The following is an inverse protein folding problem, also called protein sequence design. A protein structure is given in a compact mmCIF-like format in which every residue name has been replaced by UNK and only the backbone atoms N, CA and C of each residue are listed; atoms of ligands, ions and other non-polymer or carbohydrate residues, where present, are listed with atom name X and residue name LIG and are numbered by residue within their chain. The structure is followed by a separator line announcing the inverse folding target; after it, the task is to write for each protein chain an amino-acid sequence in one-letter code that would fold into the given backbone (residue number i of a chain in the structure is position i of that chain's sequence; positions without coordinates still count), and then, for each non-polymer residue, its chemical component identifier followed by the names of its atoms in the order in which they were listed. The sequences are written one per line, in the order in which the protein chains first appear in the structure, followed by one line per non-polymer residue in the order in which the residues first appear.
data_IF_254504819491
#
_entry.id   IF_254504819491
#
_cell.length_a   1.000
_cell.length_b   1.000
_cell.length_c   1.000
_cell.angle_alpha   90.00
_cell.angle_beta   90.00
_cell.angle_gamma   90.00
#
_symmetry.space_group_name_H-M   'P 1'
#
loop_
_entity.id
_entity.type
_entity.pdbx_description
1 polymer ?
#
# COMPACT_ATOMS: atom_id res chain seq x y z
N UNK A 1 20.92 74.12 46.50
CA UNK A 1 20.40 72.93 46.87
C UNK A 1 20.21 72.01 45.78
N UNK A 2 21.40 71.23 45.48
CA UNK A 2 21.07 69.68 46.24
C UNK A 2 20.01 68.86 45.59
N UNK A 3 19.85 67.33 44.87
CA UNK A 3 20.65 66.46 45.30
C UNK A 3 21.09 66.15 43.77
N UNK A 4 21.83 65.85 42.73
CA UNK A 4 22.58 64.45 42.70
C UNK A 4 21.83 63.14 42.51
N UNK A 5 21.63 62.47 41.18
CA UNK A 5 21.94 61.10 40.86
C UNK A 5 23.14 60.78 40.14
N UNK A 6 23.94 60.18 40.26
CA UNK A 6 24.86 59.70 39.56
C UNK A 6 24.74 58.23 38.90
N UNK A 7 25.13 57.94 37.41
CA UNK A 7 25.52 57.00 37.00
C UNK A 7 26.21 56.95 35.81
N UNK A 8 27.89 56.87 36.44
CA UNK A 8 29.04 56.08 36.49
C UNK A 8 28.88 55.39 34.79
N UNK A 9 30.49 55.82 34.53
CA UNK A 9 31.56 55.24 33.02
C UNK A 9 31.33 53.67 33.44
N UNK A 10 31.70 52.61 32.41
CA UNK A 10 32.93 52.01 31.79
C UNK A 10 33.16 50.97 30.85
N UNK A 11 34.04 51.29 30.36
CA UNK A 11 34.77 50.47 29.38
C UNK A 11 34.15 49.76 28.42
N UNK A 12 34.45 49.84 26.97
CA UNK A 12 34.69 48.17 26.29
C UNK A 12 35.32 47.26 26.53
N UNK A 13 34.79 46.35 25.52
CA UNK A 13 36.39 45.09 25.51
C UNK A 13 35.79 43.94 24.34
N UNK A 14 36.29 43.66 23.55
CA UNK A 14 36.30 42.23 22.30
C UNK A 14 35.12 41.76 21.96
N UNK A 15 35.03 42.05 20.89
CA UNK A 15 34.29 42.05 19.78
C UNK A 15 34.81 39.92 19.61
N UNK A 16 34.44 38.74 20.20
CA UNK A 16 35.01 37.73 19.82
C UNK A 16 34.22 37.32 18.85
N UNK A 17 34.62 37.38 17.01
CA UNK A 17 34.37 36.29 16.19
C UNK A 17 34.38 34.84 16.39
N UNK A 18 32.97 34.46 16.76
CA UNK A 18 32.95 33.02 17.08
C UNK A 18 32.57 32.65 15.44
N UNK A 19 33.70 31.68 14.77
CA UNK A 19 33.78 31.09 13.42
C UNK A 19 33.03 29.98 13.73
N UNK A 20 31.40 30.17 13.04
CA UNK A 20 30.50 28.57 12.96
C UNK A 20 30.73 28.42 11.66
N UNK A 21 31.93 27.62 12.06
CA UNK A 21 31.98 26.07 10.84
C UNK A 21 30.90 25.38 10.87
N UNK A 22 29.99 25.65 9.67
CA UNK A 22 29.22 25.06 9.59
C UNK A 22 29.73 23.55 8.56
N UNK A 23 29.77 22.62 9.19
CA UNK A 23 30.06 21.24 9.17
C UNK A 23 29.14 20.89 7.63
N UNK A 24 29.14 20.89 6.53
CA UNK A 24 28.48 20.49 5.67
C UNK A 24 28.12 19.08 5.99
N UNK A 25 27.36 18.58 6.58
CA UNK A 25 26.87 16.83 6.48
C UNK A 25 26.49 16.44 5.54
N UNK A 26 27.37 15.90 4.70
CA UNK A 26 27.03 14.76 3.49
C UNK A 26 26.12 13.93 3.75
N UNK A 27 24.93 14.08 3.80
CA UNK A 27 23.69 13.80 3.75
C UNK A 27 24.04 12.61 2.18
N UNK A 28 23.77 11.48 3.27
CA UNK A 28 23.87 10.24 1.34
C UNK A 28 22.31 10.54 0.74
N UNK A 29 22.85 10.19 -0.70
CA UNK A 29 21.58 10.68 -1.52
C UNK A 29 20.75 9.54 -0.97
N UNK A 30 19.43 10.00 -1.02
CA UNK A 30 18.22 8.83 -0.56
C UNK A 30 18.23 7.59 -1.42
N UNK A 31 18.01 6.26 -1.35
CA UNK A 31 17.98 5.36 -1.80
C UNK A 31 17.44 5.29 -3.27
N UNK A 32 17.24 4.82 -4.59
CA UNK A 32 16.88 5.14 -5.38
C UNK A 32 15.41 4.55 -5.11
N UNK A 33 13.97 5.61 -5.46
CA UNK A 33 13.14 4.69 -5.29
C UNK A 33 12.54 4.23 -6.73
N UNK A 34 11.91 2.49 -5.75
CA UNK A 34 11.68 1.24 -6.75
C UNK A 34 10.75 2.10 -8.21
N UNK A 35 10.44 2.15 -9.20
CA UNK A 35 9.05 2.73 -9.78
C UNK A 35 8.23 1.60 -9.41
N UNK A 36 6.94 2.22 -9.49
CA UNK A 36 5.79 1.42 -9.52
C UNK A 36 5.33 0.86 -11.13
N UNK A 37 5.08 0.22 -11.15
CA UNK A 37 4.57 -0.16 -12.43
C UNK A 37 3.31 0.12 -12.95
N UNK A 38 2.72 0.75 -14.31
CA UNK A 38 1.70 1.43 -14.63
C UNK A 38 0.53 0.90 -14.97
N UNK A 39 0.36 -0.34 -14.90
CA UNK A 39 -0.64 -1.00 -14.24
C UNK A 39 -1.33 -0.95 -13.18
N UNK A 40 -0.44 -1.49 -11.80
CA UNK A 40 -0.46 -1.24 -10.77
C UNK A 40 -0.64 0.39 -10.56
N UNK A 41 -0.29 1.62 -10.63
CA UNK A 41 -1.14 2.60 -10.29
C UNK A 41 -2.03 3.16 -11.00
N UNK A 42 -2.23 2.55 -11.97
CA UNK A 42 -3.93 2.71 -12.81
C UNK A 42 -4.93 1.73 -12.56
N UNK A 43 -4.59 0.79 -11.83
CA UNK A 43 -5.40 0.12 -10.89
C UNK A 43 -5.85 0.50 -9.77
N UNK A 44 -4.68 0.68 -8.69
CA UNK A 44 -5.19 1.55 -7.33
C UNK A 44 -6.05 3.57 -8.04
N UNK A 45 -5.82 4.18 -8.98
CA UNK A 45 -6.19 4.89 -9.35
C UNK A 45 -7.70 4.77 -9.72
N UNK A 46 -8.28 3.55 -10.71
CA UNK A 46 -9.53 2.85 -10.70
C UNK A 46 -10.02 2.63 -9.57
N UNK A 47 -9.92 2.30 -8.63
CA UNK A 47 -10.29 1.97 -6.93
C UNK A 47 -10.67 3.27 -6.71
N UNK A 48 -9.70 3.89 -6.55
CA UNK A 48 -9.91 5.55 -5.84
C UNK A 48 -10.63 6.58 -6.81
N UNK A 49 -10.83 6.28 -7.51
CA UNK A 49 -11.73 7.33 -8.45
C UNK A 49 -13.32 6.83 -8.00
N UNK A 50 -13.46 5.71 -8.18
CA UNK A 50 -14.98 4.63 -7.66
C UNK A 50 -15.28 4.73 -6.20
N UNK A 51 -14.25 4.65 -5.37
CA UNK A 51 -14.61 5.28 -4.21
C UNK A 51 -15.04 6.17 -3.77
N UNK A 52 -14.38 7.57 -4.18
CA UNK A 52 -15.23 8.73 -4.70
C UNK A 52 -16.13 8.51 -5.10
N UNK A 53 -16.72 8.38 -6.05
CA UNK A 53 -17.95 8.33 -6.54
C UNK A 53 -18.92 7.76 -5.49
N UNK A 54 -18.58 6.93 -5.17
CA UNK A 54 -19.53 5.65 -4.00
C UNK A 54 -19.93 6.69 -2.89
N UNK A 55 -18.91 7.35 -2.10
CA UNK A 55 -19.25 7.72 -1.20
C UNK A 55 -19.50 8.95 -1.41
N UNK A 56 -19.71 10.10 -2.66
CA UNK A 56 -20.66 11.25 -3.10
C UNK A 56 -21.86 10.90 -3.45
N UNK A 57 -22.44 9.54 -3.81
CA UNK A 57 -23.98 9.20 -4.45
C UNK A 57 -24.85 9.51 -2.96
N UNK A 58 -25.63 9.89 -3.85
CA UNK A 58 -27.10 10.89 -3.26
C UNK A 58 -27.83 9.67 -2.91
N UNK A 59 -27.86 8.37 -3.52
CA UNK A 59 -28.70 6.57 -3.23
C UNK A 59 -27.48 6.03 -3.57
N UNK A 60 -28.55 4.92 -3.39
CA UNK A 60 -27.90 3.42 -3.38
C UNK A 60 -28.25 3.02 -4.75
N UNK A 61 -28.69 3.50 -5.76
CA UNK A 61 -29.02 3.17 -7.15
C UNK A 61 -27.59 3.58 -8.02
N UNK A 62 -27.35 5.05 -7.11
CA UNK A 62 -26.01 6.16 -7.90
C UNK A 62 -24.61 5.31 -7.63
N UNK A 63 -24.79 4.61 -5.81
CA UNK A 63 -23.69 4.09 -5.52
C UNK A 63 -23.39 2.74 -6.47
N UNK A 64 -24.29 2.00 -6.68
CA UNK A 64 -23.89 0.74 -7.79
C UNK A 64 -23.71 1.21 -9.07
N UNK A 65 -24.14 2.48 -9.63
CA UNK A 65 -22.91 3.06 -11.31
C UNK A 65 -22.02 2.99 -10.16
N UNK A 66 -21.13 3.59 -9.66
CA UNK A 66 -19.57 3.49 -9.39
C UNK A 66 -18.88 2.83 -9.60
N UNK A 67 -19.43 0.95 -8.86
CA UNK A 67 -19.09 0.03 -8.64
C UNK A 67 -18.60 -0.56 -10.48
N UNK A 68 -20.13 -0.56 -10.92
CA UNK A 68 -19.48 -0.77 -12.68
C UNK A 68 -18.61 -0.03 -13.59
N UNK A 69 -18.87 1.12 -13.26
CA UNK A 69 -17.26 2.27 -13.59
C UNK A 69 -16.21 1.54 -13.13
N UNK A 70 -15.79 1.67 -11.68
CA UNK A 70 -14.73 0.89 -11.23
C UNK A 70 -14.47 -0.64 -12.47
N UNK A 71 -15.44 -1.23 -12.53
CA UNK A 71 -15.43 -3.05 -13.49
C UNK A 71 -14.55 -2.28 -14.70
N UNK A 72 -14.89 -1.52 -15.71
CA UNK A 72 -14.80 -1.13 -17.30
C UNK A 72 -13.27 -0.83 -16.59
N UNK A 73 -12.69 -0.09 -16.01
CA UNK A 73 -11.77 0.89 -15.62
C UNK A 73 -10.57 0.32 -14.95
N UNK A 74 -10.67 -0.82 -14.76
CA UNK A 74 -10.08 -2.10 -13.91
C UNK A 74 -9.50 -3.36 -15.39
N UNK A 75 -10.96 -3.45 -16.16
CA UNK A 75 -10.92 -4.14 -17.00
C UNK A 75 -9.77 -3.47 -17.79
N UNK A 76 -9.94 -2.05 -18.27
CA UNK A 76 -8.90 -1.70 -19.42
C UNK A 76 -7.87 -1.31 -19.34
N UNK A 77 -6.71 -1.76 -17.86
CA UNK A 77 -5.96 -1.37 -17.46
C UNK A 77 -5.59 -2.96 -16.89
N UNK A 78 -5.87 -3.54 -16.31
CA UNK A 78 -5.37 -5.22 -16.45
C UNK A 78 -5.63 -6.05 -17.50
N UNK A 79 -4.84 -5.80 -18.65
CA UNK A 79 -4.84 -6.59 -19.91
C UNK A 79 -4.38 -8.20 -19.85
N UNK A 80 -5.22 -8.93 -19.03
CA UNK A 80 -4.36 -10.40 -18.67
C UNK A 80 -4.35 -10.54 -17.56
N UNK A 81 -5.44 -9.61 -16.85
CA UNK A 81 -5.88 -10.07 -15.41
C UNK A 81 -4.66 -10.29 -14.25
N UNK A 82 -3.15 -9.87 -14.29
CA UNK A 82 -1.80 -10.25 -13.62
C UNK A 82 -1.76 -8.98 -13.41
N UNK A 83 -0.60 -9.49 -12.35
CA UNK A 83 0.44 -7.86 -12.08
C UNK A 83 1.92 -8.65 -11.63
N UNK A 84 2.76 -7.65 -12.47
CA UNK A 84 4.49 -8.53 -12.95
C UNK A 84 4.98 -7.41 -12.04
N UNK A 85 5.37 -7.66 -10.76
CA UNK A 85 6.86 -6.84 -10.27
C UNK A 85 6.07 -5.54 -9.81
N UNK A 86 4.69 -5.49 -8.90
CA UNK A 86 4.02 -4.72 -8.03
C UNK A 86 4.78 -4.86 -7.15
N UNK A 87 4.23 -3.36 -6.57
CA UNK A 87 5.29 -3.38 -4.89
C UNK A 87 3.78 -3.03 -3.99
N UNK A 88 4.38 -3.53 -3.16
CA UNK A 88 3.23 -3.17 -1.82
C UNK A 88 3.59 -3.56 -0.30
N UNK A 89 2.90 -3.14 0.75
CA UNK A 89 3.31 -3.01 2.10
C UNK A 89 2.36 -5.14 2.64
N UNK A 90 3.25 -5.53 3.14
CA UNK A 90 2.36 -6.89 3.63
C UNK A 90 1.56 -5.84 5.14
N UNK A 91 0.55 -6.56 4.76
CA UNK A 91 -0.95 -6.14 5.69
C UNK A 91 -0.89 -7.59 6.60
N UNK A 92 -0.89 -8.33 6.25
CA UNK A 92 -1.27 -9.42 7.09
C UNK A 92 0.07 -10.64 6.22
N UNK A 93 0.66 -11.80 7.32
CA UNK A 93 0.68 -13.15 7.17
C UNK A 93 0.74 -13.79 8.04
N UNK A 94 0.10 -15.40 7.56
CA UNK A 94 -0.52 -16.12 8.62
C UNK A 94 -0.51 -17.60 8.03
N UNK A 95 -0.81 -18.63 8.38
CA UNK A 95 -1.10 -19.96 8.23
C UNK A 95 -2.70 -20.09 8.35
N UNK A 96 -3.63 -20.61 7.35
CA UNK A 96 -4.77 -21.30 7.79
C UNK A 96 -4.76 -22.50 8.50
N UNK A 97 -6.03 -23.15 9.30
CA UNK A 97 -6.10 -24.28 9.65
C UNK A 97 -5.40 -25.84 9.16
N UNK A 98 -4.88 -25.82 7.98
CA UNK A 98 -4.41 -26.68 7.20
C UNK A 98 -2.82 -26.07 6.90
N UNK A 99 -2.11 -25.19 7.84
CA UNK A 99 -1.19 -24.87 7.43
C UNK A 99 -0.17 -24.76 6.18
N UNK A 100 -1.61 -24.44 5.60
CA UNK A 100 -1.37 -23.48 4.03
C UNK A 100 -0.82 -21.72 4.57
N UNK A 101 0.13 -20.79 3.71
CA UNK A 101 0.45 -19.92 3.97
C UNK A 101 -1.01 -18.85 3.31
N UNK A 102 -1.06 -17.68 4.36
CA UNK A 102 -2.34 -16.51 3.76
C UNK A 102 -1.78 -15.17 3.65
N UNK A 103 -1.90 -14.28 2.85
CA UNK A 103 -0.99 -13.33 2.46
C UNK A 103 -1.85 -11.98 2.34
N UNK A 104 -2.25 -10.96 2.78
CA UNK A 104 -2.64 -9.76 2.31
C UNK A 104 -1.43 -8.77 2.47
N UNK A 105 -1.52 -8.01 1.00
CA UNK A 105 -0.33 -7.14 0.57
C UNK A 105 -1.38 -5.88 0.47
N UNK A 106 -1.01 -4.33 0.99
CA UNK A 106 -1.43 -3.35 0.97
C UNK A 106 -0.64 -2.56 -0.20
N UNK A 107 -1.37 -2.13 -1.54
CA UNK A 107 -1.39 -1.33 -1.97
C UNK A 107 -1.42 0.19 -2.18
N UNK A 108 -2.42 0.32 -1.77
CA UNK A 108 -2.51 1.70 -1.17
C UNK A 108 -3.47 1.84 0.15
N UNK A 109 -3.79 3.16 0.63
CA UNK A 109 -4.82 2.91 1.88
C UNK A 109 -6.27 2.48 1.55
N UNK A 110 -6.36 1.41 2.13
CA UNK A 110 -7.82 0.48 2.29
C UNK A 110 -7.81 -0.39 0.62
N UNK A 111 -6.86 -0.42 -0.07
CA UNK A 111 -6.67 -1.67 -1.08
C UNK A 111 -5.90 -2.30 -1.31
N UNK A 112 -6.25 -3.84 -0.93
CA UNK A 112 -5.39 -4.90 -0.54
C UNK A 112 -5.47 -6.11 -1.90
N UNK A 113 -4.43 -6.68 -2.23
CA UNK A 113 -4.41 -8.12 -2.72
C UNK A 113 -4.54 -9.12 -1.81
N UNK A 114 -4.79 -10.21 -1.60
CA UNK A 114 -4.79 -11.65 -1.15
C UNK A 114 -4.88 -12.55 -1.44
N UNK A 115 -4.27 -13.57 -0.78
CA UNK A 115 -5.07 -14.98 -1.11
C UNK A 115 -6.33 -15.22 -0.16
N UNK A 116 -7.23 -16.16 -0.70
CA UNK A 116 -8.32 -16.36 0.31
C UNK A 116 -7.37 -17.10 1.81
N UNK A 117 -8.21 -17.06 2.77
CA UNK A 117 -8.41 -17.40 4.73
C UNK A 117 -8.63 -18.77 4.97
N UNK A 118 -9.09 -19.80 4.18
CA UNK A 118 -9.30 -21.08 4.32
C UNK A 118 -10.11 -21.65 2.62
N UNK A 119 -10.01 -23.10 3.07
CA UNK A 119 -10.16 -24.34 1.76
C UNK A 119 -11.26 -23.94 1.53
N UNK A 120 -12.36 -23.59 1.99
CA UNK A 120 -13.75 -23.70 0.95
C UNK A 120 -13.78 -22.09 0.49
N UNK A 121 -13.57 -21.40 0.90
CA UNK A 121 -13.29 -20.20 -0.14
C UNK A 121 -12.48 -20.34 -1.32
N UNK A 122 -11.36 -20.91 -1.00
CA UNK A 122 -10.35 -20.97 -1.90
C UNK A 122 -10.30 -21.80 -3.19
N UNK A 123 -11.47 -22.73 -2.49
CA UNK A 123 -12.05 -23.74 -3.91
C UNK A 123 -12.28 -22.58 -5.49
N UNK A 124 -11.58 -23.33 -6.04
CA UNK A 124 -11.44 -23.08 -7.43
C UNK A 124 -10.52 -21.30 -7.64
N UNK A 125 -10.25 -20.82 -7.07
CA UNK A 125 -9.27 -19.94 -6.65
C UNK A 125 -7.60 -20.27 -6.99
N UNK A 126 -8.00 -21.20 -5.55
CA UNK A 126 -6.00 -22.07 -5.45
C UNK A 126 -4.83 -21.30 -5.11
N UNK A 127 -5.65 -19.82 -4.35
CA UNK A 127 -4.59 -18.91 -3.76
C UNK A 127 -3.90 -19.67 -2.71
N UNK A 128 -4.05 -20.29 -1.75
CA UNK A 128 -3.40 -20.68 -0.56
C UNK A 128 -2.19 -21.04 -0.92
N UNK A 129 -0.81 -20.83 -0.21
CA UNK A 129 0.13 -20.90 -0.46
C UNK A 129 0.73 -22.11 0.25
N UNK A 130 1.54 -23.25 -0.43
CA UNK A 130 1.73 -24.57 0.01
C UNK A 130 2.82 -24.45 0.55
N UNK A 131 2.92 -24.98 2.02
CA UNK A 131 4.23 -24.96 2.57
C UNK A 131 5.50 -25.35 2.44
N UNK A 132 5.41 -26.43 0.75
CA UNK A 132 6.49 -26.68 0.57
C UNK A 132 7.01 -26.07 -0.69
N UNK A 133 6.22 -25.34 -0.87
CA UNK A 133 6.89 -24.04 -2.16
C UNK A 133 8.05 -23.28 -1.80
N UNK A 134 8.97 -22.89 -2.59
CA UNK A 134 9.54 -21.72 -2.20
C UNK A 134 8.71 -20.29 -1.91
N UNK A 135 8.15 -19.84 -2.75
CA UNK A 135 7.11 -18.73 -2.51
C UNK A 135 6.77 -19.03 -0.52
N UNK A 136 5.74 -20.04 -0.17
CA UNK A 136 6.32 -20.19 1.19
C UNK A 136 7.66 -20.11 2.26
N UNK A 137 8.61 -20.39 1.68
CA UNK A 137 9.74 -20.37 2.36
C UNK A 137 10.29 -18.96 2.21
N UNK A 138 9.99 -18.06 1.43
CA UNK A 138 10.37 -16.98 1.07
C UNK A 138 9.68 -16.05 1.94
N UNK A 139 8.53 -16.23 2.06
CA UNK A 139 7.46 -15.21 3.59
C UNK A 139 7.94 -15.67 4.52
N UNK A 140 8.29 -16.92 4.66
CA UNK A 140 8.74 -17.41 6.18
C UNK A 140 9.64 -16.36 6.98
N UNK A 141 10.68 -15.36 6.40
CA UNK A 141 11.33 -14.93 6.74
C UNK A 141 11.06 -13.39 6.71
N UNK A 142 9.81 -13.17 6.64
CA UNK A 142 9.12 -11.43 6.45
C UNK A 142 7.93 -11.19 7.46
N UNK A 143 7.67 -9.98 7.41
CA UNK A 143 6.81 -9.74 8.65
C UNK A 143 5.92 -8.59 8.21
N UNK A 144 4.81 -8.22 8.82
CA UNK A 144 3.93 -7.20 8.57
C UNK A 144 4.60 -5.85 8.21
N UNK A 145 4.41 -5.09 7.93
CA UNK A 145 5.19 -3.92 7.04
C UNK A 145 6.42 -4.14 6.67
N UNK A 146 6.63 -5.27 6.49
CA UNK A 146 8.00 -5.23 5.14
C UNK A 146 7.27 -5.14 3.74
N UNK A 147 7.97 -4.14 3.10
CA UNK A 147 8.19 -3.57 1.59
C UNK A 147 8.24 -4.38 0.94
N UNK A 148 7.13 -5.17 0.10
CA UNK A 148 7.99 -6.19 -1.06
C UNK A 148 7.27 -6.11 -2.53
N UNK A 149 8.00 -6.55 -3.32
CA UNK A 149 7.94 -6.35 -4.99
C UNK A 149 7.44 -8.26 -5.36
N UNK A 150 6.31 -7.47 -5.64
CA UNK A 150 5.62 -9.58 -6.23
C UNK A 150 5.12 -9.55 -7.49
N UNK A 151 4.42 -10.61 -7.81
CA UNK A 151 4.04 -10.73 -8.77
C UNK A 151 2.92 -12.31 -8.64
N UNK A 152 2.27 -12.15 -9.56
CA UNK A 152 0.67 -13.20 -9.37
C UNK A 152 -0.30 -12.82 -10.93
N UNK A 153 -1.24 -13.54 -10.46
CA UNK A 153 -2.53 -13.30 -11.25
C UNK A 153 -3.85 -13.55 -10.72
N UNK A 154 -4.84 -12.55 -11.12
CA UNK A 154 -5.92 -12.51 -10.22
C UNK A 154 -7.05 -13.46 -10.97
N UNK A 155 -8.11 -13.59 -10.10
CA UNK A 155 -8.90 -14.67 -10.21
C UNK A 155 -10.21 -13.43 -11.11
N UNK A 156 -10.40 -14.47 -12.11
CA UNK A 156 -11.51 -13.33 -13.30
C UNK A 156 -12.99 -13.52 -12.39
N UNK A 157 -13.69 -11.93 -12.43
CA UNK A 157 -14.80 -11.76 -12.11
C UNK A 157 -15.90 -11.29 -13.08
N UNK A 158 -17.39 -11.56 -13.56
CA UNK A 158 -18.01 -10.69 -13.97
C UNK A 158 -18.29 -9.49 -13.68
N UNK A 159 -18.13 -9.55 -11.99
CA UNK A 159 -18.52 -8.07 -11.16
C UNK A 159 -17.43 -7.05 -11.15
N UNK A 160 -16.06 -7.22 -11.35
CA UNK A 160 -15.53 -6.13 -10.99
C UNK A 160 -13.56 -6.66 -11.99
N UNK A 161 -14.41 -7.64 -13.18
CA UNK A 161 -13.48 -7.66 -14.01
C UNK A 161 -12.75 -8.69 -13.02
N UNK A 162 -12.05 -8.44 -11.95
CA UNK A 162 -10.98 -9.69 -10.68
C UNK A 162 -11.96 -9.56 -10.04
N UNK A 163 -11.48 -11.06 -9.34
CA UNK A 163 -12.79 -11.60 -7.84
C UNK A 163 -12.14 -10.42 -6.69
N UNK A 164 -13.13 -9.44 -6.08
CA UNK A 164 -13.14 -9.16 -4.57
C UNK A 164 -13.84 -9.79 -3.62
N UNK A 165 -13.56 -9.87 -2.59
CA UNK A 165 -13.45 -10.86 -1.33
C UNK A 165 -14.73 -10.27 -0.25
N UNK A 166 -15.01 -8.73 -0.73
CA UNK A 166 -15.98 -8.07 0.03
C UNK A 166 -17.16 -9.18 0.58
N UNK A 167 -18.13 -8.87 1.54
CA UNK A 167 -19.85 -9.45 1.47
C UNK A 167 -20.39 -8.02 0.97
N UNK A 168 -20.50 -6.94 1.46
CA UNK A 168 -21.41 -5.98 1.14
C UNK A 168 -20.43 -4.67 0.21
N UNK A 169 -21.55 -4.33 -0.40
CA UNK A 169 -21.54 -3.20 -1.43
C UNK A 169 -20.28 -2.69 -0.55
N UNK A 170 -21.03 -1.75 0.08
CA UNK A 170 -19.68 -0.98 1.10
C UNK A 170 -18.51 -1.31 1.41
N UNK A 171 -18.37 -2.66 1.79
CA UNK A 171 -16.93 -2.89 2.37
C UNK A 171 -16.02 -2.97 0.83
N UNK A 172 -16.64 -3.69 -0.25
CA UNK A 172 -16.24 -3.85 -1.40
C UNK A 172 -15.73 -1.81 -2.10
N UNK A 173 -16.73 -1.49 -1.70
CA UNK A 173 -16.14 0.40 -2.58
C UNK A 173 -15.52 0.90 -1.63
N UNK A 174 -15.15 0.52 -0.04
CA UNK A 174 -14.34 1.58 0.83
C UNK A 174 -13.06 0.90 1.04
N UNK A 175 -12.95 -0.64 1.28
CA UNK A 175 -11.74 -1.39 1.66
C UNK A 175 -11.85 -3.02 0.91
N UNK A 176 -11.51 -2.62 -0.61
CA UNK A 176 -11.30 -3.56 -1.24
C UNK A 176 -10.08 -4.96 -1.11
N UNK A 177 -11.13 -5.74 -1.29
CA UNK A 177 -9.43 -7.05 -0.58
C UNK A 177 -9.83 -7.65 -2.44
N UNK A 178 -8.43 -8.15 -3.74
CA UNK A 178 -8.83 -8.13 -4.53
C UNK A 178 -8.47 -9.85 -4.06
N UNK A 179 -8.76 -10.76 -4.50
CA UNK A 179 -8.10 -12.23 -4.74
C UNK A 179 -6.99 -12.55 -5.96
N UNK A 180 -5.65 -12.93 -5.09
CA UNK A 180 -4.65 -13.00 -6.04
C UNK A 180 -4.22 -14.57 -6.11
N UNK A 181 -3.32 -14.98 -6.71
CA UNK A 181 -2.45 -16.06 -6.62
C UNK A 181 -1.27 -15.71 -6.79
N UNK A 182 -0.59 -15.70 -5.43
CA UNK A 182 1.42 -14.83 -6.16
C UNK A 182 1.40 -15.91 -6.73
N UNK A 183 2.78 -15.75 -7.33
CA UNK A 183 3.69 -16.86 -7.93
C UNK A 183 4.78 -16.43 -7.81
N UNK A 184 5.38 -15.04 -7.31
CA UNK A 184 6.61 -14.30 -6.59
C UNK A 184 6.32 -13.05 -5.50
N UNK A 185 7.10 -13.14 -4.76
CA UNK A 185 7.03 -12.43 -3.39
C UNK A 185 8.39 -12.10 -2.76
N UNK A 186 9.31 -10.94 -2.71
CA UNK A 186 10.80 -10.67 -2.55
C UNK A 186 10.67 -9.26 -1.68
N UNK A 187 11.00 -9.29 -0.55
CA UNK A 187 11.62 -8.23 -0.03
C UNK A 187 12.37 -7.04 -0.66
N UNK A 188 11.70 -5.59 -0.39
CA UNK A 188 12.44 -4.86 -0.81
C UNK A 188 13.86 -3.83 -0.34
#
# INVERSE_FOLDING_TARGET
MNIAIKTAAVCGVGALLIGVVAGRGNSAPPPPSVPVPYDQSGFIRSISTAKTAYKAATNQLAAGGARNSRKQAICNVLQGQSATGWIGKIAQLSSNGDGKGVISIELAPDVHVATWNNALSDMGSRTLIEPTSSLFKSLAGMKRGDMVKFSGSFTSSDVDCVREQSVTLDGSMTDPVFTMRFSSVAKL
#
